data_IF_458586730206
#
_entry.id   IF_458586730206
#
_cell.length_a   1.000
_cell.length_b   1.000
_cell.length_c   1.000
_cell.angle_alpha   90.00
_cell.angle_beta   90.00
_cell.angle_gamma   90.00
#
_symmetry.space_group_name_H-M   'P 1'
#
loop_
_entity.id
_entity.type
_entity.pdbx_description
1 polymer ?
#
# COMPACT_ATOMS: atom_id res chain seq x y z
N UNK A 1 -20.84 6.60 -13.12
CA UNK A 1 -21.82 7.70 -12.68
C UNK A 1 -22.39 8.63 -13.70
N UNK A 2 -23.85 9.39 -13.96
CA UNK A 2 -24.09 10.17 -14.40
C UNK A 2 -22.95 11.74 -14.20
N UNK A 3 -23.10 12.59 -15.23
CA UNK A 3 -21.98 13.44 -14.45
C UNK A 3 -23.11 14.65 -14.22
N UNK A 4 -22.41 15.58 -13.34
CA UNK A 4 -23.37 16.62 -12.49
C UNK A 4 -22.94 17.01 -11.12
N UNK A 5 -23.82 17.05 -10.42
CA UNK A 5 -23.59 17.45 -9.02
C UNK A 5 -24.21 16.44 -7.94
N UNK A 6 -23.80 15.80 -7.28
CA UNK A 6 -24.04 14.63 -6.74
C UNK A 6 -23.41 14.82 -5.17
N UNK A 7 -24.93 14.70 -4.38
CA UNK A 7 -24.58 14.80 -2.73
C UNK A 7 -24.32 13.56 -2.31
N UNK A 8 -22.92 13.58 -1.82
CA UNK A 8 -22.84 12.17 -0.99
C UNK A 8 -22.85 12.86 0.74
N UNK A 9 -23.53 11.41 1.28
CA UNK A 9 -23.33 11.07 2.51
C UNK A 9 -23.50 9.89 3.24
N UNK A 10 -22.56 10.01 4.55
CA UNK A 10 -22.13 8.86 5.21
C UNK A 10 -22.37 9.15 6.77
N UNK A 11 -23.71 8.27 6.93
CA UNK A 11 -24.54 7.91 7.84
C UNK A 11 -23.71 6.75 9.42
N UNK A 12 -24.14 7.03 10.35
CA UNK A 12 -23.89 6.24 10.89
C UNK A 12 -24.63 5.11 10.81
N UNK A 13 -24.47 3.78 11.23
CA UNK A 13 -25.66 2.80 10.64
C UNK A 13 -25.96 2.26 12.43
N UNK A 14 -27.26 1.67 13.00
CA UNK A 14 -27.58 0.56 14.05
C UNK A 14 -27.13 -1.00 13.29
N UNK A 15 -26.35 -1.39 14.67
CA UNK A 15 -26.44 -2.85 14.20
C UNK A 15 -27.31 -3.90 13.60
N UNK A 16 -27.96 -3.90 12.62
CA UNK A 16 -29.08 -4.65 11.77
C UNK A 16 -28.66 -5.18 10.95
N UNK A 17 -29.63 -6.34 10.73
CA UNK A 17 -29.68 -7.04 8.69
C UNK A 17 -30.32 -6.23 7.95
N UNK A 18 -31.46 -5.06 8.46
CA UNK A 18 -32.43 -4.57 8.11
C UNK A 18 -31.74 -3.52 6.84
N UNK A 19 -32.83 -3.66 5.38
CA UNK A 19 -31.98 -2.36 4.68
C UNK A 19 -32.16 -1.10 5.15
N UNK A 20 -30.75 -0.05 4.93
CA UNK A 20 -31.03 1.40 5.38
C UNK A 20 -32.53 1.95 5.27
N UNK A 21 -33.21 2.10 3.87
CA UNK A 21 -33.88 2.78 3.68
C UNK A 21 -35.34 1.96 4.00
N UNK A 22 -35.72 1.12 4.96
CA UNK A 22 -36.22 -0.17 5.11
C UNK A 22 -36.25 0.48 6.78
N UNK A 23 -35.48 0.87 7.49
CA UNK A 23 -35.10 1.18 9.10
C UNK A 23 -36.26 2.40 9.05
N UNK A 24 -37.27 2.08 10.39
CA UNK A 24 -37.57 3.33 10.89
C UNK A 24 -37.68 4.25 10.90
N UNK A 25 -38.20 5.72 10.75
CA UNK A 25 -37.93 7.09 10.41
C UNK A 25 -37.42 7.63 11.34
N UNK A 26 -37.58 7.12 12.36
CA UNK A 26 -36.83 7.69 13.89
C UNK A 26 -35.59 7.06 13.84
N UNK A 27 -35.00 5.69 13.74
CA UNK A 27 -33.57 5.07 13.81
C UNK A 27 -32.78 6.02 13.02
N UNK A 28 -33.86 6.29 11.39
CA UNK A 28 -32.75 7.10 10.17
C UNK A 28 -32.27 8.63 10.66
N UNK A 29 -33.74 9.40 11.06
CA UNK A 29 -33.59 10.25 11.91
C UNK A 29 -32.43 10.39 12.98
N UNK A 30 -31.95 9.62 13.87
CA UNK A 30 -31.52 9.38 15.28
C UNK A 30 -29.90 9.04 14.40
N UNK A 31 -29.70 8.60 13.56
CA UNK A 31 -28.42 8.48 12.67
C UNK A 31 -27.47 9.80 12.68
N UNK A 32 -26.28 10.01 13.50
CA UNK A 32 -25.21 10.97 13.25
C UNK A 32 -25.00 11.13 12.03
N UNK A 33 -25.10 11.91 11.17
CA UNK A 33 -24.24 12.13 10.30
C UNK A 33 -22.60 12.29 10.35
N UNK A 34 -22.14 11.53 9.51
CA UNK A 34 -20.29 11.26 9.68
C UNK A 34 -20.10 12.33 9.18
N UNK A 35 -20.10 12.32 7.45
CA UNK A 35 -19.72 13.09 6.33
C UNK A 35 -20.74 13.73 6.01
N UNK A 36 -21.09 15.05 5.18
CA UNK A 36 -22.02 15.30 3.72
C UNK A 36 -21.23 16.37 3.37
N UNK A 37 -21.31 16.08 1.97
CA UNK A 37 -20.84 17.13 0.65
C UNK A 37 -21.15 16.95 -0.38
N UNK A 38 -21.53 17.86 -1.32
CA UNK A 38 -21.44 17.78 -2.80
C UNK A 38 -20.02 18.15 -3.58
N UNK A 39 -20.38 16.95 -4.72
CA UNK A 39 -18.93 17.23 -5.94
C UNK A 39 -19.90 17.41 -7.06
N UNK A 40 -18.97 18.12 -7.70
CA UNK A 40 -19.49 17.74 -9.27
C UNK A 40 -18.68 16.80 -9.84
N UNK A 41 -19.36 15.57 -10.45
CA UNK A 41 -18.69 14.61 -10.80
C UNK A 41 -18.62 14.78 -12.85
N UNK A 42 -17.53 14.79 -13.55
CA UNK A 42 -17.57 14.66 -15.00
C UNK A 42 -17.91 13.34 -15.46
N UNK A 43 -18.10 13.23 -16.44
CA UNK A 43 -18.30 11.91 -17.32
C UNK A 43 -17.11 10.98 -17.69
N UNK A 44 -17.29 10.10 -17.63
CA UNK A 44 -15.67 9.31 -18.26
C UNK A 44 -14.57 9.21 -16.96
N UNK A 45 -15.09 10.40 -16.01
CA UNK A 45 -13.29 10.66 -14.84
C UNK A 45 -13.28 8.77 -13.90
N UNK A 46 -13.02 9.48 -13.56
CA UNK A 46 -12.52 7.95 -12.14
C UNK A 46 -12.32 8.64 -10.84
N UNK A 47 -12.59 8.56 -9.96
CA UNK A 47 -12.40 9.18 -8.47
C UNK A 47 -11.98 8.13 -7.23
N UNK A 48 -11.60 8.79 -6.55
CA UNK A 48 -11.21 8.47 -4.94
C UNK A 48 -12.03 8.95 -4.03
N UNK A 49 -12.59 8.33 -3.32
CA UNK A 49 -13.49 9.12 -2.70
C UNK A 49 -13.20 8.69 -0.92
N UNK A 50 -12.74 8.80 0.05
CA UNK A 50 -12.10 8.79 1.28
C UNK A 50 -12.67 9.58 2.38
N UNK A 51 -12.93 9.10 3.35
CA UNK A 51 -14.03 9.65 5.13
C UNK A 51 -12.92 9.73 5.77
N UNK A 52 -12.33 10.91 6.07
CA UNK A 52 -11.12 11.65 7.06
C UNK A 52 -11.34 11.76 8.60
N UNK A 53 -10.73 12.18 9.22
CA UNK A 53 -10.24 12.65 9.97
C UNK A 53 -9.61 13.91 9.88
N UNK A 54 -10.01 15.08 10.12
CA UNK A 54 -9.16 16.12 9.66
C UNK A 54 -7.98 16.84 10.99
N UNK A 55 -8.28 16.24 12.21
CA UNK A 55 -8.07 16.73 13.74
C UNK A 55 -7.96 15.77 14.28
N UNK A 56 -6.88 15.64 15.20
CA UNK A 56 -7.01 14.70 16.37
C UNK A 56 -7.34 15.67 17.55
N UNK A 57 -8.16 15.88 18.47
CA UNK A 57 -8.35 15.81 19.89
C UNK A 57 -9.46 16.81 19.81
N UNK A 58 -10.11 17.43 18.66
CA UNK A 58 -11.06 18.21 18.82
C UNK A 58 -12.73 17.80 19.86
N UNK A 59 -12.97 19.40 20.21
CA UNK A 59 -14.66 18.53 21.14
C UNK A 59 -15.73 18.02 20.36
N UNK A 60 -15.35 18.03 18.85
CA UNK A 60 -16.26 17.17 17.77
C UNK A 60 -15.73 16.68 17.09
N UNK A 61 -16.14 15.60 16.21
CA UNK A 61 -15.63 14.59 15.16
C UNK A 61 -15.67 15.28 14.48
N UNK A 62 -14.81 16.10 13.57
CA UNK A 62 -13.84 16.76 12.69
C UNK A 62 -13.66 15.80 11.34
N UNK A 63 -14.37 15.22 10.13
CA UNK A 63 -14.42 14.45 9.29
C UNK A 63 -14.25 15.58 8.05
N UNK A 64 -13.97 15.36 6.93
CA UNK A 64 -13.59 15.53 5.51
C UNK A 64 -14.31 14.67 4.54
N UNK A 65 -15.23 14.92 3.46
CA UNK A 65 -15.21 14.10 2.67
C UNK A 65 -14.04 14.17 1.30
N UNK A 66 -12.87 13.40 1.67
CA UNK A 66 -12.03 13.53 0.41
C UNK A 66 -11.69 12.92 -0.86
N UNK A 67 -12.57 13.83 -2.06
CA UNK A 67 -12.70 13.08 -3.03
C UNK A 67 -11.72 13.38 -4.06
N UNK A 68 -10.79 12.69 -4.69
CA UNK A 68 -9.90 13.23 -5.47
C UNK A 68 -10.28 12.55 -6.92
N UNK A 69 -10.22 13.27 -7.99
CA UNK A 69 -10.06 12.94 -9.61
C UNK A 69 -9.12 12.38 -9.78
N UNK A 70 -8.83 10.96 -10.16
CA UNK A 70 -8.24 10.33 -10.42
C UNK A 70 -7.59 10.16 -12.22
N UNK A 71 -5.95 10.23 -12.26
CA UNK A 71 -5.71 10.77 -13.51
C UNK A 71 -4.92 9.45 -14.25
N UNK A 72 -4.86 8.17 -14.00
CA UNK A 72 -4.06 7.00 -14.28
C UNK A 72 -4.48 6.75 -15.55
N UNK A 73 -5.97 6.73 -15.79
CA UNK A 73 -6.70 5.85 -16.92
C UNK A 73 -6.51 7.21 -17.67
N UNK A 74 -5.97 7.92 -18.21
CA UNK A 74 -5.52 9.12 -19.11
C UNK A 74 -4.41 9.26 -19.64
N UNK A 75 -2.92 8.45 -18.45
CA UNK A 75 -1.89 8.01 -18.79
C UNK A 75 -1.33 7.49 -19.32
N UNK A 76 -0.28 7.05 -20.19
CA UNK A 76 0.50 6.00 -21.04
C UNK A 76 1.27 5.66 -19.73
N UNK A 77 1.28 4.05 -20.11
CA UNK A 77 1.82 2.96 -18.97
C UNK A 77 2.89 2.28 -19.92
N UNK A 78 4.14 2.09 -19.51
CA UNK A 78 5.05 1.55 -19.87
C UNK A 78 4.65 -0.26 -19.30
N UNK A 79 4.90 -1.41 -19.79
CA UNK A 79 4.58 -2.75 -19.40
C UNK A 79 5.83 -3.16 -19.02
N UNK A 80 6.90 -2.49 -19.09
CA UNK A 80 7.96 -2.92 -18.34
C UNK A 80 8.66 -1.63 -16.97
N UNK A 81 7.40 -0.72 -16.26
CA UNK A 81 7.63 -0.31 -15.04
C UNK A 81 5.92 -0.41 -14.22
N UNK A 82 6.48 -0.72 -12.94
CA UNK A 82 5.53 -0.35 -12.00
C UNK A 82 5.77 1.05 -11.28
N UNK A 83 4.13 1.54 -11.39
CA UNK A 83 3.60 2.58 -11.23
C UNK A 83 2.98 2.92 -9.76
N UNK A 84 3.59 3.82 -8.75
CA UNK A 84 3.37 4.28 -7.36
C UNK A 84 3.64 5.68 -7.10
N UNK A 85 2.22 5.71 -6.71
CA UNK A 85 1.66 7.32 -6.00
C UNK A 85 1.81 7.08 -4.18
N UNK A 86 1.90 8.04 -3.78
CA UNK A 86 1.97 8.11 -1.78
C UNK A 86 1.00 8.74 -1.84
N UNK A 87 0.10 9.17 -0.66
CA UNK A 87 -0.30 10.18 -0.08
C UNK A 87 -0.38 9.77 1.67
N UNK A 88 0.08 10.98 2.27
CA UNK A 88 0.08 11.15 3.78
C UNK A 88 -1.30 11.62 4.29
N UNK A 89 -2.80 10.97 3.92
CA UNK A 89 -3.54 11.43 4.46
C UNK A 89 -4.48 11.51 5.80
N UNK A 90 -3.29 11.13 6.66
CA UNK A 90 -3.26 11.54 7.93
C UNK A 90 -3.77 12.42 9.26
N UNK A 91 -5.23 12.73 9.92
CA UNK A 91 -5.29 14.01 10.81
C UNK A 91 -3.94 14.89 11.25
N UNK A 92 -4.07 16.03 11.73
CA UNK A 92 -3.50 16.85 11.71
C UNK A 92 -3.38 16.31 13.36
N UNK A 93 -2.18 16.52 13.46
CA UNK A 93 -1.72 16.03 15.30
C UNK A 93 -2.10 15.00 15.92
N UNK A 94 -2.14 13.91 14.41
CA UNK A 94 -2.49 12.45 15.02
C UNK A 94 -0.94 11.66 15.81
N UNK A 95 0.21 11.62 15.35
CA UNK A 95 1.38 11.65 15.29
C UNK A 95 1.70 11.75 16.94
N UNK A 96 1.44 13.09 17.24
CA UNK A 96 1.72 13.85 18.41
C UNK A 96 0.68 13.59 19.61
N UNK A 97 -0.41 13.17 19.30
CA UNK A 97 -1.78 12.74 20.42
C UNK A 97 -1.41 11.04 20.58
N UNK A 98 -0.65 10.54 19.27
CA UNK A 98 0.13 8.76 19.91
C UNK A 98 1.05 8.98 19.81
N UNK A 99 2.17 9.22 20.63
CA UNK A 99 3.76 9.44 20.66
C UNK A 99 4.04 8.34 21.19
N UNK A 100 3.54 6.76 21.35
CA UNK A 100 3.73 5.24 21.70
C UNK A 100 4.80 5.15 20.39
N UNK A 101 5.69 4.86 21.58
CA UNK A 101 7.05 4.10 20.45
C UNK A 101 6.38 3.24 19.43
N UNK A 102 7.35 3.39 17.82
CA UNK A 102 7.20 1.62 17.47
C UNK A 102 7.61 0.21 18.43
N UNK A 103 6.05 0.13 18.99
CA UNK A 103 6.49 -1.22 19.77
C UNK A 103 7.33 -2.46 19.13
N UNK A 104 8.53 -2.63 19.35
CA UNK A 104 8.52 -4.31 18.83
C UNK A 104 7.39 -5.37 18.78
N UNK A 105 7.08 -5.32 17.59
CA UNK A 105 5.77 -5.77 17.44
C UNK A 105 6.31 -7.31 17.10
N UNK A 106 5.55 -8.05 18.86
CA UNK A 106 6.10 -9.19 18.92
C UNK A 106 4.77 -9.68 18.07
N UNK A 107 4.98 -10.81 16.74
CA UNK A 107 4.44 -11.93 15.97
C UNK A 107 2.83 -11.56 16.19
N UNK A 108 2.28 -11.34 14.94
CA UNK A 108 0.95 -11.76 14.90
C UNK A 108 0.11 -10.70 14.54
N UNK A 109 0.17 -9.19 15.48
CA UNK A 109 -0.58 -8.07 14.79
C UNK A 109 -0.09 -7.75 13.66
N UNK A 110 -0.56 -7.99 12.52
CA UNK A 110 -0.54 -7.36 10.70
C UNK A 110 -1.12 -6.25 10.71
N UNK A 111 -1.06 -5.43 11.91
CA UNK A 111 -1.82 -3.87 11.75
C UNK A 111 -1.39 -2.99 12.29
N UNK A 112 -0.26 -3.10 13.13
CA UNK A 112 0.19 -1.98 13.89
C UNK A 112 1.44 -1.08 13.20
N UNK A 113 1.92 -0.64 12.16
CA UNK A 113 3.12 0.27 11.70
C UNK A 113 3.00 1.51 12.82
N UNK A 114 4.12 2.50 12.61
CA UNK A 114 3.95 3.34 13.33
C UNK A 114 3.00 4.53 12.52
N UNK A 115 2.51 5.49 13.01
CA UNK A 115 2.28 6.68 12.73
C UNK A 115 3.06 7.26 12.08
N UNK A 116 3.39 7.67 10.85
CA UNK A 116 4.26 8.69 9.90
C UNK A 116 4.08 10.20 10.22
N UNK A 117 5.27 10.70 10.34
CA UNK A 117 5.83 12.11 10.38
C UNK A 117 5.09 12.99 9.30
N UNK A 118 4.45 13.86 9.76
CA UNK A 118 3.84 15.57 8.75
C UNK A 118 4.99 15.71 7.43
N UNK A 119 6.43 15.31 7.27
CA UNK A 119 7.31 15.20 6.29
C UNK A 119 7.94 14.09 6.31
N UNK A 120 7.99 12.98 5.41
CA UNK A 120 8.79 12.08 5.51
C UNK A 120 9.28 11.92 3.95
N UNK A 121 10.67 11.03 3.63
CA UNK A 121 11.05 10.58 2.92
C UNK A 121 10.98 9.24 2.56
N UNK A 122 10.66 9.03 1.23
CA UNK A 122 10.44 7.88 0.80
C UNK A 122 11.15 6.84 -0.15
N UNK A 123 12.00 6.22 0.34
CA UNK A 123 13.13 5.37 -0.60
C UNK A 123 12.29 3.76 -0.96
N UNK A 124 12.74 3.20 -2.37
CA UNK A 124 12.63 1.85 -2.31
C UNK A 124 14.05 1.01 -2.45
N UNK A 125 13.96 -0.32 -2.11
CA UNK A 125 15.05 -0.84 -2.72
C UNK A 125 14.29 -2.45 -3.02
N UNK A 126 15.04 -3.12 -3.96
CA UNK A 126 14.34 -4.50 -4.30
C UNK A 126 15.50 -5.44 -3.77
N UNK A 127 14.78 -6.63 -4.13
CA UNK A 127 15.18 -7.60 -3.23
C UNK A 127 15.17 -8.99 -4.11
N UNK A 128 16.09 -9.56 -4.01
CA UNK A 128 16.08 -11.29 -5.20
C UNK A 128 14.92 -11.71 -4.21
N UNK A 129 13.92 -12.78 -5.52
CA UNK A 129 13.76 -14.15 -4.70
C UNK A 129 14.07 -15.21 -5.98
N UNK A 130 14.90 -15.59 -4.28
CA UNK A 130 15.89 -16.57 -5.37
C UNK A 130 15.37 -18.63 -5.13
N UNK A 131 14.15 -17.87 -4.67
CA UNK A 131 13.38 -19.02 -4.23
C UNK A 131 13.08 -19.72 -6.02
N UNK A 132 13.29 -21.01 -5.99
CA UNK A 132 12.80 -22.21 -7.21
C UNK A 132 11.47 -21.83 -7.22
N UNK A 133 11.16 -21.87 -8.52
CA UNK A 133 9.25 -21.76 -8.76
C UNK A 133 8.96 -23.07 -9.86
N UNK A 134 7.77 -24.06 -9.50
CA UNK A 134 7.17 -23.39 -8.82
C UNK A 134 7.69 -23.27 -6.87
N UNK A 135 6.68 -22.82 -6.38
CA UNK A 135 6.95 -22.96 -4.58
C UNK A 135 7.11 -23.93 -4.19
N UNK A 136 8.05 -25.04 -4.65
CA UNK A 136 8.19 -26.21 -3.66
C UNK A 136 8.25 -26.60 -2.20
N UNK A 137 7.79 -27.41 -1.31
CA UNK A 137 8.06 -27.28 0.01
C UNK A 137 9.92 -27.92 0.02
N UNK A 138 10.45 -27.27 0.43
CA UNK A 138 11.87 -28.24 0.43
C UNK A 138 12.08 -28.81 1.92
N UNK A 139 12.43 -30.14 1.87
CA UNK A 139 12.37 -30.60 3.50
C UNK A 139 10.84 -30.58 3.87
N UNK A 140 9.69 -30.62 3.39
CA UNK A 140 8.43 -30.06 4.46
C UNK A 140 8.73 -28.62 4.80
N UNK A 141 9.52 -27.60 4.47
CA UNK A 141 8.87 -26.54 5.08
C UNK A 141 8.99 -25.41 3.69
N UNK A 142 8.71 -24.54 4.11
CA UNK A 142 8.50 -23.29 3.23
C UNK A 142 9.73 -22.66 3.06
N UNK A 143 10.17 -22.60 1.51
CA UNK A 143 11.11 -21.94 1.33
C UNK A 143 11.32 -20.49 1.02
N UNK A 144 12.58 -19.80 2.14
CA UNK A 144 13.03 -18.39 2.59
C UNK A 144 13.31 -17.53 1.72
N UNK A 145 12.36 -16.72 1.68
CA UNK A 145 12.56 -15.62 0.67
C UNK A 145 13.99 -15.03 1.11
N UNK A 146 14.69 -14.45 -0.62
CA UNK A 146 15.93 -13.92 0.05
C UNK A 146 15.57 -12.20 0.02
N UNK A 147 16.56 -12.22 1.45
CA UNK A 147 16.64 -10.59 1.57
C UNK A 147 18.01 -9.96 1.16
N UNK A 148 18.51 -10.66 -0.23
CA UNK A 148 19.70 -10.04 -0.68
C UNK A 148 18.96 -8.64 -1.75
N UNK A 149 19.81 -7.67 -1.27
CA UNK A 149 19.47 -6.59 -1.91
C UNK A 149 19.99 -6.87 -3.51
N UNK A 150 19.10 -6.43 -4.46
CA UNK A 150 19.79 -6.28 -5.78
C UNK A 150 20.38 -5.34 -6.13
N UNK A 151 21.87 -5.51 -6.28
CA UNK A 151 22.83 -4.81 -6.86
C UNK A 151 22.73 -3.26 -7.04
N UNK A 152 22.38 -2.39 -7.10
CA UNK A 152 22.49 -1.33 -7.49
C UNK A 152 20.89 -0.60 -7.03
N UNK A 153 20.14 -1.29 -6.37
CA UNK A 153 18.92 -1.36 -6.19
C UNK A 153 18.30 -1.17 -4.76
N UNK A 154 19.31 -0.67 -3.56
CA UNK A 154 19.39 -0.36 -2.59
C UNK A 154 18.87 0.99 -2.01
N UNK A 155 18.01 0.99 -0.91
CA UNK A 155 17.61 2.64 -0.68
C UNK A 155 17.60 3.82 -1.97
N UNK A 156 16.90 3.31 -2.85
CA UNK A 156 17.13 4.42 -3.60
C UNK A 156 16.10 5.28 -3.42
N UNK A 157 16.30 6.51 -4.02
CA UNK A 157 15.12 7.57 -3.40
C UNK A 157 13.75 8.10 -4.35
N UNK A 158 12.84 7.68 -3.80
CA UNK A 158 11.81 7.36 -4.34
C UNK A 158 10.73 9.36 -4.45
N UNK A 159 10.61 9.59 -3.55
CA UNK A 159 9.79 10.69 -3.38
C UNK A 159 9.86 11.59 -1.73
N UNK A 160 9.56 12.64 -1.88
CA UNK A 160 9.28 13.49 -0.53
C UNK A 160 8.17 13.51 -0.35
N UNK A 161 7.40 12.84 0.48
CA UNK A 161 6.14 13.06 1.00
C UNK A 161 5.92 13.93 2.42
N UNK A 162 4.47 15.01 1.88
CA UNK A 162 4.10 16.36 2.95
C UNK A 162 2.48 15.70 3.04
N UNK A 163 2.35 15.37 4.32
CA UNK A 163 0.67 15.02 4.96
C UNK A 163 0.06 16.64 4.06
N UNK A 164 -1.06 15.91 3.33
CA UNK A 164 -1.83 17.08 3.23
C UNK A 164 -3.36 15.95 2.63
N UNK A 165 -4.72 16.40 3.21
CA UNK A 165 -5.78 16.03 3.12
C UNK A 165 -6.33 16.93 1.61
N UNK A 166 -5.62 17.43 0.62
CA UNK A 166 -5.83 18.53 -0.28
C UNK A 166 -6.00 17.03 -1.64
N UNK A 167 -7.17 17.52 -2.49
CA UNK A 167 -7.79 16.60 -3.47
C UNK A 167 -7.00 16.37 -5.07
N UNK A 168 -5.80 16.84 -4.68
CA UNK A 168 -4.97 16.47 -5.91
C UNK A 168 -4.19 15.63 -5.58
N UNK A 169 -4.21 15.26 -7.11
CA UNK A 169 -3.39 13.65 -7.47
C UNK A 169 -1.41 13.91 -7.51
N UNK A 170 -1.21 13.05 -6.63
CA UNK A 170 0.63 13.12 -6.87
C UNK A 170 1.23 12.34 -7.47
N UNK A 171 2.49 12.96 -8.38
CA UNK A 171 3.23 12.10 -9.40
C UNK A 171 3.82 10.65 -9.31
N UNK A 172 3.14 9.79 -9.94
CA UNK A 172 3.32 8.67 -10.01
C UNK A 172 4.76 8.14 -10.39
N UNK A 173 5.70 7.79 -9.15
CA UNK A 173 6.90 7.27 -9.50
C UNK A 173 6.83 5.76 -9.84
N UNK A 174 7.84 5.60 -10.84
CA UNK A 174 8.22 4.08 -11.15
C UNK A 174 9.44 3.45 -10.49
N UNK A 175 8.80 2.33 -10.56
CA UNK A 175 10.15 1.25 -10.33
C UNK A 175 10.28 0.04 -11.74
N UNK A 176 11.57 -0.39 -11.57
CA UNK A 176 11.32 -1.64 -12.75
C UNK A 176 10.95 -2.50 -12.58
N UNK A 177 10.02 -3.80 -13.18
CA UNK A 177 9.20 -4.18 -13.35
C UNK A 177 9.95 -5.46 -12.98
N UNK A 178 10.75 -5.54 -14.47
CA UNK A 178 12.11 -6.30 -14.72
C UNK A 178 13.51 -5.75 -14.07
N UNK A 179 14.47 -6.97 -13.61
CA UNK A 179 15.97 -6.51 -13.47
C UNK A 179 16.51 -6.53 -14.25
N UNK A 180 17.61 -5.69 -14.47
CA UNK A 180 18.53 -5.46 -15.46
C UNK A 180 19.22 -7.14 -15.94
N UNK A 181 19.10 -8.05 -15.01
CA UNK A 181 19.98 -9.50 -15.22
C UNK A 181 18.92 -10.29 -15.46
N UNK A 182 17.60 -9.83 -15.55
CA UNK A 182 16.28 -10.69 -15.99
C UNK A 182 16.64 -12.04 -16.72
N UNK A 183 17.00 -12.90 -16.99
CA UNK A 183 16.95 -14.41 -17.73
C UNK A 183 15.82 -14.56 -18.11
N UNK A 184 14.79 -13.83 -17.96
CA UNK A 184 13.12 -14.59 -18.58
C UNK A 184 12.62 -14.20 -19.70
N UNK A 185 13.29 -12.83 -19.61
CA UNK A 185 13.20 -11.98 -20.81
C UNK A 185 11.80 -10.77 -21.11
N UNK A 186 11.60 -10.70 -19.77
CA UNK A 186 10.61 -9.80 -19.87
C UNK A 186 9.53 -10.36 -19.21
N UNK A 187 9.33 -11.96 -19.15
CA UNK A 187 8.01 -12.62 -18.64
C UNK A 187 7.70 -12.91 -17.09
N UNK A 188 9.01 -13.17 -16.27
CA UNK A 188 8.49 -13.38 -14.88
C UNK A 188 9.78 -12.63 -14.31
N UNK A 189 8.79 -11.72 -13.26
CA UNK A 189 9.88 -11.44 -12.23
C UNK A 189 9.90 -11.64 -11.07
N UNK A 190 11.25 -11.95 -10.51
CA UNK A 190 11.87 -12.56 -9.46
C UNK A 190 12.02 -11.86 -8.53
N UNK A 191 11.51 -10.57 -8.23
CA UNK A 191 12.13 -9.54 -6.98
C UNK A 191 10.92 -9.16 -6.45
N UNK A 192 11.41 -8.71 -5.12
CA UNK A 192 9.96 -7.76 -4.53
C UNK A 192 10.61 -6.46 -3.97
N UNK A 193 9.53 -5.72 -3.55
CA UNK A 193 9.77 -4.29 -3.05
C UNK A 193 9.51 -4.54 -2.13
N UNK A 194 10.37 -3.51 -1.30
CA UNK A 194 10.60 -2.64 0.25
C UNK A 194 10.76 -1.45 0.17
N UNK A 195 9.81 -0.49 0.71
CA UNK A 195 9.68 1.05 0.94
C UNK A 195 10.31 1.28 2.11
N UNK A 196 10.92 2.37 2.47
CA UNK A 196 11.00 2.56 3.73
C UNK A 196 10.78 3.98 3.92
N UNK A 197 10.08 4.82 4.99
CA UNK A 197 9.63 5.77 4.99
C UNK A 197 10.28 6.34 6.08
N UNK A 198 10.79 7.21 6.24
CA UNK A 198 11.94 8.02 7.04
C UNK A 198 11.36 9.46 7.13
N UNK A 199 11.26 9.70 8.27
CA UNK A 199 11.51 11.38 8.65
C UNK A 199 12.77 12.11 8.30
N UNK A 200 12.27 13.25 8.04
CA UNK A 200 13.64 14.08 7.35
C UNK A 200 14.65 14.20 8.74
N UNK A 201 16.24 13.80 8.43
CA UNK A 201 17.01 13.97 9.52
C UNK A 201 17.05 12.48 10.11
N UNK A 202 15.95 11.92 10.33
CA UNK A 202 16.09 10.85 10.31
C UNK A 202 16.60 10.33 8.98
N UNK A 203 18.36 9.67 9.64
CA UNK A 203 18.93 8.48 8.63
C UNK A 203 18.55 7.87 8.22
N UNK A 204 18.02 7.18 6.91
CA UNK A 204 18.19 6.25 6.12
C UNK A 204 18.92 5.42 6.97
N UNK A 205 18.60 4.03 7.55
CA UNK A 205 19.10 3.93 9.15
C UNK A 205 20.34 3.05 8.00
N UNK A 206 21.52 3.40 8.60
CA UNK A 206 22.56 3.51 7.58
C UNK A 206 22.70 1.91 7.51
N UNK A 207 23.20 1.87 5.73
CA UNK A 207 22.80 0.37 5.03
C UNK A 207 22.55 -0.64 5.79
N UNK A 208 21.02 -0.66 6.32
CA UNK A 208 20.46 -2.44 6.42
C UNK A 208 21.72 -3.36 5.61
N UNK A 209 22.65 -3.71 5.95
CA UNK A 209 23.09 -4.66 4.88
C UNK A 209 22.54 -5.83 5.65
N UNK A 210 22.06 -6.66 4.91
CA UNK A 210 21.72 -7.92 5.33
C UNK A 210 22.85 -8.40 5.82
N UNK A 211 23.44 -8.49 6.74
CA UNK A 211 24.67 -8.76 7.09
C UNK A 211 24.60 -10.08 8.85
N UNK A 212 23.70 -9.55 9.35
CA UNK A 212 22.77 -10.48 10.25
C UNK A 212 22.46 -11.85 9.64
N UNK A 213 23.09 -12.53 10.58
CA UNK A 213 22.06 -14.19 9.95
C UNK A 213 20.65 -13.94 10.81
N UNK A 214 20.17 -13.27 11.31
CA UNK A 214 19.04 -12.98 11.56
C UNK A 214 17.38 -12.47 10.79
N UNK A 215 18.40 -11.92 9.57
CA UNK A 215 17.55 -11.10 8.85
C UNK A 215 16.35 -10.53 9.22
N UNK A 216 16.87 -9.59 10.53
CA UNK A 216 16.26 -9.03 10.90
C UNK A 216 16.02 -7.15 10.40
N UNK A 217 14.46 -6.82 9.95
CA UNK A 217 14.11 -5.60 9.30
C UNK A 217 14.62 -4.37 11.00
N UNK A 218 15.39 -3.57 10.91
CA UNK A 218 15.44 -2.86 11.87
C UNK A 218 14.24 -1.42 10.78
N UNK A 219 13.45 -1.17 11.77
CA UNK A 219 12.58 0.03 11.43
C UNK A 219 13.64 1.39 11.57
N UNK A 220 13.65 2.28 10.73
CA UNK A 220 14.25 3.80 11.21
C UNK A 220 13.51 4.17 12.60
N UNK A 221 14.44 4.78 13.72
CA UNK A 221 13.51 5.72 14.26
C UNK A 221 12.62 6.96 13.60
N UNK A 222 11.77 6.31 14.29
CA UNK A 222 10.06 7.52 13.91
C UNK A 222 10.04 7.39 12.66
N UNK A 223 10.52 6.17 11.93
CA UNK A 223 9.72 5.58 10.20
C UNK A 223 8.77 4.85 10.49
N UNK A 224 8.71 4.33 9.79
CA UNK A 224 7.96 2.57 9.14
C UNK A 224 8.49 1.98 8.09
N UNK A 225 8.55 0.63 7.99
CA UNK A 225 8.57 0.02 6.93
C UNK A 225 7.85 -0.69 6.57
N UNK A 226 6.59 -0.81 4.98
CA UNK A 226 6.16 -1.03 4.12
C UNK A 226 7.03 -2.21 3.03
N UNK A 227 6.48 -3.39 3.63
CA UNK A 227 7.16 -4.53 2.42
C UNK A 227 5.67 -4.81 1.87
N UNK A 228 6.13 -4.85 0.37
CA UNK A 228 5.77 -5.42 -1.02
C UNK A 228 5.92 -6.41 -1.54
N UNK A 229 5.14 -7.83 -0.99
CA UNK A 229 6.15 -8.71 -1.51
C UNK A 229 5.20 -9.91 -2.24
N UNK A 230 5.36 -10.62 -3.45
CA UNK A 230 5.04 -11.32 -4.53
C UNK A 230 4.52 -12.59 -4.21
N UNK A 231 4.38 -12.28 -2.90
CA UNK A 231 3.75 -13.87 -2.59
C UNK A 231 2.53 -14.75 -2.88
N UNK A 232 1.82 -13.64 -3.76
CA UNK A 232 0.05 -13.84 -4.30
C UNK A 232 0.39 -15.06 -4.73
N UNK A 233 0.91 -16.48 -4.95
CA UNK A 233 0.37 -17.42 -5.37
C UNK A 233 -1.80 -17.01 -4.95
N UNK A 234 -2.29 -16.63 -5.35
CA UNK A 234 -4.03 -16.42 -5.36
C UNK A 234 -4.20 -16.33 -4.40
N UNK A 235 -3.35 -15.55 -2.95
CA UNK A 235 -3.97 -15.47 -1.74
C UNK A 235 -3.59 -16.62 -0.95
N UNK A 236 -3.27 -17.99 -1.14
CA UNK A 236 -3.60 -19.05 -0.49
C UNK A 236 -2.28 -19.85 0.26
N UNK A 237 -1.30 -18.78 0.28
CA UNK A 237 -0.12 -19.44 1.50
C UNK A 237 0.33 -18.03 1.82
N UNK A 238 0.33 -18.13 3.48
CA UNK A 238 0.87 -17.46 4.76
C UNK A 238 2.32 -17.42 4.55
N UNK A 239 3.11 -16.09 4.87
CA UNK A 239 4.44 -16.27 4.90
C UNK A 239 4.79 -17.45 6.25
N UNK A 240 5.39 -18.01 6.12
CA UNK A 240 6.21 -18.88 7.06
C UNK A 240 7.45 -18.25 7.03
N UNK A 241 7.87 -17.03 7.24
CA UNK A 241 9.61 -16.35 7.69
C UNK A 241 9.92 -17.30 8.61
N UNK A 242 10.46 -17.68 8.43
CA UNK A 242 11.42 -19.21 9.37
C UNK A 242 12.07 -17.69 10.40
N UNK A 243 11.57 -17.63 11.47
CA UNK A 243 12.76 -16.74 12.24
C UNK A 243 12.73 -15.57 12.20
N UNK A 244 12.41 -14.30 11.37
CA UNK A 244 12.08 -12.94 11.81
C UNK A 244 11.29 -12.67 12.78
N UNK A 245 11.19 -12.82 14.09
CA UNK A 245 10.08 -12.14 14.91
C UNK A 245 10.73 -10.70 15.36
N UNK A 246 10.04 -9.52 14.95
CA UNK A 246 10.10 -7.88 15.09
C UNK A 246 10.77 -7.02 13.96
N UNK A 247 10.14 -7.38 13.15
CA UNK A 247 10.58 -5.89 12.08
C UNK A 247 9.06 -5.02 12.37
N UNK A 248 8.81 -4.04 12.95
CA UNK A 248 7.74 -3.18 12.93
C UNK A 248 7.37 -2.58 11.64
N UNK A 249 6.19 -2.99 10.28
CA UNK A 249 5.90 -2.30 9.64
C UNK A 249 4.87 -3.16 9.15
N UNK A 250 4.40 -2.53 7.80
CA UNK A 250 3.36 -3.04 7.08
C UNK A 250 3.77 -4.52 5.97
N UNK A 251 2.56 -5.43 6.03
CA UNK A 251 2.93 -5.93 4.88
C UNK A 251 2.04 -6.11 3.74
N UNK A 252 1.40 -5.04 2.69
CA UNK A 252 0.66 -5.13 1.76
C UNK A 252 1.03 -6.22 0.28
N UNK A 253 -0.03 -6.32 -0.54
CA UNK A 253 0.12 -7.24 -1.40
C UNK A 253 1.61 -6.67 -2.61
N UNK A 254 1.75 -7.31 -3.37
CA UNK A 254 3.30 -6.54 -4.19
C UNK A 254 2.73 -5.79 -4.98
N UNK A 255 3.84 -4.56 -5.38
CA UNK A 255 2.81 -3.83 -6.74
C UNK A 255 3.11 -4.89 -8.03
N UNK A 256 3.57 -5.78 -7.91
CA UNK A 256 3.67 -6.83 -9.28
C UNK A 256 2.61 -7.75 -9.10
N UNK A 257 1.96 -8.16 -10.49
CA UNK A 257 1.04 -8.56 -10.26
C UNK A 257 1.64 -10.13 -11.35
N UNK A 258 1.50 -11.51 -10.89
CA UNK A 258 1.78 -12.53 -11.22
C UNK A 258 0.37 -13.34 -11.57
N UNK A 259 0.16 -13.71 -12.81
CA UNK A 259 -0.94 -14.73 -13.12
C UNK A 259 -0.34 -15.28 -14.40
N UNK A 260 -1.03 -16.40 -14.80
CA UNK A 260 -1.08 -17.25 -16.01
C UNK A 260 -1.58 -16.48 -17.08
N UNK A 261 -1.23 -15.99 -18.31
CA UNK A 261 -1.13 -15.41 -19.24
C UNK A 261 -0.58 -16.13 -20.48
N UNK A 262 -1.63 -15.95 -22.00
CA UNK A 262 -0.86 -16.74 -23.22
C UNK A 262 -0.20 -18.14 -22.57
N UNK A 263 0.78 -18.46 -23.90
CA UNK A 263 1.80 -19.64 -23.69
C UNK A 263 2.19 -19.76 -22.07
N UNK A 264 2.32 -18.70 -20.88
CA UNK A 264 2.98 -18.58 -19.74
C UNK A 264 2.00 -19.13 -18.76
N UNK A 265 2.72 -20.44 -17.93
CA UNK A 265 2.23 -20.33 -16.97
C UNK A 265 1.99 -19.57 -15.85
N UNK A 266 3.10 -18.94 -16.10
CA UNK A 266 3.18 -17.57 -15.05
C UNK A 266 3.57 -16.41 -15.96
N UNK A 267 2.76 -15.21 -15.64
CA UNK A 267 3.55 -14.01 -16.31
C UNK A 267 3.48 -12.99 -15.09
N UNK A 268 4.31 -12.16 -15.21
CA UNK A 268 4.55 -10.45 -14.37
C UNK A 268 4.36 -9.43 -15.29
N UNK A 269 2.86 -8.86 -14.71
CA UNK A 269 2.15 -7.94 -15.22
C UNK A 269 2.82 -6.44 -14.05
N UNK A 270 2.99 -5.03 -15.01
CA UNK A 270 2.60 -4.14 -14.25
C UNK A 270 1.56 -3.71 -13.88
N UNK A 271 1.82 -2.76 -12.74
CA UNK A 271 0.33 -2.10 -12.13
C UNK A 271 0.57 -0.24 -11.92
N UNK A 272 -0.61 0.48 -11.87
CA UNK A 272 -0.67 1.18 -11.33
C UNK A 272 -1.68 1.47 -9.76
N UNK A 273 -0.33 1.14 -8.75
CA UNK A 273 -0.78 1.44 -7.67
C UNK A 273 -0.93 2.68 -7.00
N UNK A 274 -1.90 3.02 -5.98
CA UNK A 274 -1.91 4.01 -4.56
C UNK A 274 -1.70 3.68 -3.63
N UNK A 275 -0.94 3.86 -2.88
CA UNK A 275 -0.77 3.78 -1.28
C UNK A 275 -1.10 4.92 -0.49
N UNK A 276 -1.73 4.43 0.39
CA UNK A 276 -2.37 5.95 1.45
C UNK A 276 -2.21 5.62 2.47
N UNK A 277 -1.32 6.33 3.55
CA UNK A 277 -0.96 6.36 5.11
C UNK A 277 -2.30 7.19 5.65
N UNK A 278 -2.79 6.60 6.48
CA UNK A 278 -4.02 7.21 6.96
C UNK A 278 -4.01 6.75 8.59
N UNK A 279 -3.34 7.57 9.51
CA UNK A 279 -3.27 7.52 10.61
C UNK A 279 -2.30 6.73 10.91
N UNK A 280 -2.56 5.38 11.62
CA UNK A 280 -1.82 4.39 11.75
C UNK A 280 -2.00 2.99 11.04
N UNK A 281 -2.48 3.47 9.58
CA UNK A 281 -2.71 2.64 9.13
C UNK A 281 -2.27 3.02 7.27
N UNK A 282 -2.16 1.95 6.54
CA UNK A 282 -1.78 2.07 5.31
C UNK A 282 -2.59 1.04 4.57
N UNK A 283 -3.07 1.70 3.47
CA UNK A 283 -4.32 1.31 2.42
C UNK A 283 -3.33 0.76 0.73
N UNK A 284 -3.52 0.03 0.06
CA UNK A 284 -2.88 -0.30 -1.13
C UNK A 284 -4.31 -0.64 -1.85
N UNK A 285 -4.55 0.32 -3.18
CA UNK A 285 -5.09 0.18 -4.58
C UNK A 285 -4.31 0.08 -5.64
N UNK A 286 -4.54 -1.12 -6.49
CA UNK A 286 -3.86 -1.31 -7.38
C UNK A 286 -4.77 -1.62 -8.70
N UNK A 287 -4.45 -0.70 -9.93
CA UNK A 287 -5.13 -1.20 -11.11
C UNK A 287 -4.46 -1.79 -11.96
N UNK A 288 -4.58 -2.57 -12.99
CA UNK A 288 -3.95 -3.45 -14.13
C UNK A 288 -4.40 -3.35 -15.21
N UNK A 289 -4.11 -3.45 -16.43
CA UNK A 289 -4.45 -3.89 -17.29
C UNK A 289 -5.23 -5.86 -17.18
N UNK A 290 -6.66 -5.87 -18.24
CA UNK A 290 -6.60 -6.92 -18.70
C UNK A 290 -5.29 -7.23 -19.69
N UNK A 291 -4.73 -8.86 -19.45
CA UNK A 291 -4.22 -9.79 -19.65
C UNK A 291 -4.67 -10.88 -20.64
N UNK A 292 -3.85 -11.60 -21.32
CA UNK A 292 -4.37 -12.61 -22.32
C UNK A 292 -4.46 -13.68 -21.64
N UNK A 293 -5.68 -14.62 -22.05
CA UNK A 293 -6.10 -15.64 -21.19
C UNK A 293 -5.09 -16.60 -21.32
N UNK A 294 -4.88 -17.18 -20.72
CA UNK A 294 -4.18 -19.09 -20.13
C UNK A 294 -4.66 -19.90 -21.62
N UNK A 295 -3.22 -20.33 -22.42
CA UNK A 295 -3.71 -20.94 -23.76
C UNK A 295 -3.06 -22.52 -23.38
N UNK A 296 -3.58 -23.35 -23.47
CA UNK A 296 -3.54 -24.86 -23.20
C UNK A 296 -2.45 -25.31 -23.97
#
# INVERSE_FOLDING_TARGET
MPSGTHRFVFYTRPFTDVPFFELPVTIREEQAVIADSTFNLSAGEVYTLNVLEKEVGGEELSTLLYLRQERFHKMAFADSLLYVNFYNLSAVGYVDAHPEPSAMITNYDQATGTAIKEHVNIYYSLYRDDIPYPFTLINNQRPRIGFTPVPGHQLIPLQQLTRSQEPIVTPYNTIPLFLPDDTTGNILSRHWVRLDIVPPGGGGGGLIGVSDPSHRLFAPANGTIVSLTNLSDEGRTQLYTGGSGNAPGFFLPSLIRQAASGPYRQRSFATVSTIEFINKQVYMTSVMKTYDPPIN
#
